data_IF_281149883892
#
_entry.id   IF_281149883892
#
_cell.length_a   1.000
_cell.length_b   1.000
_cell.length_c   1.000
_cell.angle_alpha   90.00
_cell.angle_beta   90.00
_cell.angle_gamma   90.00
#
_symmetry.space_group_name_H-M   'P 1'
#
loop_
_entity.id
_entity.type
_entity.pdbx_description
1 polymer ?
#
# COMPACT_ATOMS: atom_id res chain seq x y z
N UNK A 1 -36.03 16.60 -58.10
CA UNK A 1 -34.92 17.85 -57.69
C UNK A 1 -33.63 16.87 -57.41
N UNK A 2 -32.74 17.16 -58.16
CA UNK A 2 -31.28 16.08 -58.21
C UNK A 2 -30.18 17.01 -57.12
N UNK A 3 -30.40 16.61 -56.00
CA UNK A 3 -29.12 17.33 -55.33
C UNK A 3 -27.87 17.32 -55.78
N UNK A 4 -26.53 17.82 -56.35
CA UNK A 4 -25.60 17.56 -56.45
C UNK A 4 -24.88 16.73 -55.63
N UNK A 5 -24.31 15.38 -56.71
CA UNK A 5 -23.36 14.76 -55.35
C UNK A 5 -22.46 15.31 -54.47
N UNK A 6 -22.11 16.46 -55.09
CA UNK A 6 -21.02 17.26 -53.42
C UNK A 6 -21.74 17.73 -52.73
N UNK A 7 -22.85 17.78 -52.29
CA UNK A 7 -23.72 17.81 -51.37
C UNK A 7 -23.51 16.66 -50.44
N UNK A 8 -23.92 15.89 -50.63
CA UNK A 8 -24.17 14.47 -50.17
C UNK A 8 -22.57 14.31 -49.67
N UNK A 9 -21.64 14.91 -50.76
CA UNK A 9 -20.15 14.35 -49.89
C UNK A 9 -19.72 15.23 -48.78
N UNK A 10 -20.02 16.24 -48.90
CA UNK A 10 -19.98 17.36 -47.91
C UNK A 10 -20.99 16.74 -46.26
N UNK A 11 -22.13 16.40 -46.33
CA UNK A 11 -22.63 16.05 -45.32
C UNK A 11 -22.25 14.58 -45.01
N UNK A 12 -21.33 13.78 -45.65
CA UNK A 12 -20.52 12.51 -45.23
C UNK A 12 -19.38 12.86 -44.57
N UNK A 13 -18.39 13.83 -45.20
CA UNK A 13 -17.53 14.32 -44.42
C UNK A 13 -17.52 15.11 -43.21
N UNK A 14 -18.73 15.96 -43.27
CA UNK A 14 -19.44 16.24 -41.95
C UNK A 14 -19.19 15.56 -40.41
N UNK A 15 -20.12 14.45 -40.61
CA UNK A 15 -20.25 13.24 -39.80
C UNK A 15 -19.20 12.44 -39.65
N UNK A 16 -18.03 12.52 -40.37
CA UNK A 16 -16.38 11.69 -40.21
C UNK A 16 -15.70 12.60 -39.36
N UNK A 17 -15.76 13.81 -39.17
CA UNK A 17 -14.82 14.80 -38.01
C UNK A 17 -16.09 15.07 -36.86
N UNK A 18 -17.40 14.73 -36.85
CA UNK A 18 -17.89 14.98 -35.16
C UNK A 18 -17.89 13.47 -34.39
N UNK A 19 -16.94 12.45 -35.05
CA UNK A 19 -16.72 11.28 -34.18
C UNK A 19 -15.65 11.00 -33.57
N UNK A 20 -14.68 11.81 -33.48
CA UNK A 20 -13.36 11.82 -32.71
C UNK A 20 -13.57 12.89 -31.67
N UNK A 21 -14.44 13.70 -31.34
CA UNK A 21 -14.65 14.55 -30.54
C UNK A 21 -15.00 13.68 -29.19
N UNK A 22 -15.87 12.99 -28.83
CA UNK A 22 -16.27 12.67 -28.16
C UNK A 22 -15.58 11.47 -27.16
N UNK A 23 -14.40 10.80 -28.33
CA UNK A 23 -13.97 9.95 -27.52
C UNK A 23 -12.61 10.12 -26.25
N UNK A 24 -12.10 11.41 -26.60
CA UNK A 24 -11.29 12.43 -26.06
C UNK A 24 -11.91 12.81 -24.13
N UNK A 25 -13.20 13.13 -24.57
CA UNK A 25 -14.04 14.20 -23.84
C UNK A 25 -14.40 12.48 -22.39
N UNK A 26 -14.32 11.53 -23.06
CA UNK A 26 -14.59 10.57 -22.44
C UNK A 26 -13.24 10.16 -21.12
N UNK A 27 -12.36 9.78 -22.14
CA UNK A 27 -10.87 9.69 -21.31
C UNK A 27 -10.64 10.82 -20.67
N UNK A 28 -10.66 11.64 -20.86
CA UNK A 28 -10.86 12.94 -20.11
C UNK A 28 -11.81 12.61 -18.72
N UNK A 29 -12.89 12.31 -18.88
CA UNK A 29 -13.57 12.22 -17.54
C UNK A 29 -13.09 11.12 -17.00
N UNK A 30 -12.10 10.04 -17.97
CA UNK A 30 -11.56 8.46 -16.59
C UNK A 30 -10.79 9.22 -16.12
N UNK A 31 -9.41 10.35 -15.98
CA UNK A 31 -8.41 10.94 -15.34
C UNK A 31 -9.55 11.81 -14.35
N UNK A 32 -10.88 12.33 -14.94
CA UNK A 32 -10.60 13.39 -13.51
C UNK A 32 -11.21 12.59 -12.40
N UNK A 33 -12.31 11.17 -12.76
CA UNK A 33 -12.63 10.59 -11.56
C UNK A 33 -11.11 9.84 -11.06
N UNK A 34 -10.48 9.51 -11.53
CA UNK A 34 -9.02 8.80 -11.50
C UNK A 34 -8.38 9.50 -10.33
N UNK A 35 -8.61 11.32 -10.68
CA UNK A 35 -7.75 12.29 -9.48
C UNK A 35 -8.51 12.53 -8.25
N UNK A 36 -9.92 12.26 -8.74
CA UNK A 36 -11.25 12.36 -7.74
C UNK A 36 -10.75 11.40 -6.25
N UNK A 37 -10.86 10.19 -6.82
CA UNK A 37 -10.37 8.82 -6.29
C UNK A 37 -8.98 8.79 -5.74
N UNK A 38 -8.05 9.33 -6.05
CA UNK A 38 -6.59 9.92 -5.47
C UNK A 38 -6.84 10.18 -4.55
N UNK A 39 -7.81 11.63 -4.36
CA UNK A 39 -7.61 12.81 -3.39
C UNK A 39 -8.57 12.37 -2.62
N UNK A 40 -9.59 11.29 -2.63
CA UNK A 40 -10.28 10.42 -1.47
C UNK A 40 -9.30 9.64 -0.60
N UNK A 41 -8.03 9.40 -1.42
CA UNK A 41 -7.31 8.12 -0.71
C UNK A 41 -8.29 7.15 -1.25
N UNK A 42 -8.60 6.66 -1.96
CA UNK A 42 -9.12 5.73 -2.47
C UNK A 42 -8.49 5.05 -3.70
N UNK A 43 -6.90 4.62 -3.23
CA UNK A 43 -6.20 4.32 -4.04
C UNK A 43 -6.48 3.27 -5.67
N UNK A 44 -6.92 2.37 -4.86
CA UNK A 44 -7.65 1.16 -5.59
C UNK A 44 -8.36 1.67 -7.04
N UNK A 45 -9.70 2.39 -6.56
CA UNK A 45 -10.02 3.03 -7.33
C UNK A 45 -9.75 3.90 -8.49
N UNK A 46 -8.64 4.32 -8.04
CA UNK A 46 -7.85 5.50 -9.34
C UNK A 46 -7.05 4.79 -9.91
N UNK A 47 -6.30 3.59 -9.37
CA UNK A 47 -5.44 2.89 -10.56
C UNK A 47 -6.45 2.03 -11.21
N UNK A 48 -7.38 1.39 -11.01
CA UNK A 48 -8.63 1.10 -11.69
C UNK A 48 -9.02 1.94 -12.93
N UNK A 49 -9.29 3.01 -12.85
CA UNK A 49 -9.81 4.15 -13.66
C UNK A 49 -8.59 4.19 -14.54
N UNK A 50 -7.03 4.74 -13.72
CA UNK A 50 -6.52 4.71 -14.99
C UNK A 50 -5.81 3.92 -15.71
N UNK A 51 -6.00 2.61 -15.66
CA UNK A 51 -5.59 1.12 -16.89
C UNK A 51 -6.61 1.21 -17.48
N UNK A 52 -7.96 1.93 -16.86
CA UNK A 52 -9.30 1.89 -17.98
C UNK A 52 -8.73 2.80 -19.33
N UNK A 53 -8.31 3.72 -18.94
CA UNK A 53 -8.24 4.76 -19.64
C UNK A 53 -6.93 3.99 -21.05
N UNK A 54 -5.88 3.28 -20.62
CA UNK A 54 -5.37 2.55 -21.75
C UNK A 54 -5.87 1.70 -22.55
N UNK A 55 -7.46 1.00 -22.24
CA UNK A 55 -7.74 -0.34 -22.73
C UNK A 55 -8.92 0.44 -22.97
N UNK A 56 -9.79 1.43 -23.12
CA UNK A 56 -11.04 1.88 -23.37
C UNK A 56 -10.15 3.46 -24.36
N UNK A 57 -9.48 4.03 -24.10
CA UNK A 57 -8.90 4.74 -25.25
C UNK A 57 -7.40 4.88 -25.31
N UNK A 58 -7.09 3.76 -26.51
CA UNK A 58 -5.45 3.56 -26.51
C UNK A 58 -5.00 4.73 -27.71
N UNK A 59 -5.98 5.42 -27.76
CA UNK A 59 -5.77 6.84 -29.26
C UNK A 59 -5.44 7.96 -28.07
N UNK A 60 -5.62 8.20 -26.85
CA UNK A 60 -5.95 9.15 -25.97
C UNK A 60 -4.15 9.29 -25.57
N UNK A 61 -3.60 9.66 -26.05
CA UNK A 61 -2.26 10.02 -25.66
C UNK A 61 -1.89 10.67 -24.44
N UNK A 62 -2.11 11.66 -24.60
CA UNK A 62 -2.40 12.96 -23.53
C UNK A 62 -2.67 12.43 -22.29
N UNK A 63 -3.70 12.31 -22.16
CA UNK A 63 -4.64 11.66 -21.09
C UNK A 63 -3.58 9.96 -20.30
N UNK A 64 -3.67 9.16 -21.22
CA UNK A 64 -2.62 7.90 -21.23
C UNK A 64 -1.37 8.49 -20.23
N UNK A 65 -0.52 9.41 -20.66
CA UNK A 65 0.44 10.21 -20.23
C UNK A 65 0.34 10.46 -18.85
N UNK A 66 -0.72 11.31 -18.41
CA UNK A 66 -1.25 11.90 -17.29
C UNK A 66 -1.45 11.02 -16.59
N UNK A 67 -2.14 10.14 -17.25
CA UNK A 67 -2.71 8.42 -16.13
C UNK A 67 -0.98 8.02 -15.78
N UNK A 68 -0.01 8.20 -16.43
CA UNK A 68 1.02 7.52 -16.13
C UNK A 68 1.41 8.13 -14.57
N UNK A 69 2.27 9.54 -15.21
CA UNK A 69 2.23 10.22 -13.93
C UNK A 69 1.24 10.37 -12.64
N UNK A 70 -0.15 10.12 -13.08
CA UNK A 70 -0.56 9.90 -11.93
C UNK A 70 -1.06 8.42 -11.03
N UNK A 71 -0.54 7.68 -11.85
CA UNK A 71 0.01 6.27 -11.41
C UNK A 71 0.77 6.22 -10.40
N UNK A 72 2.14 6.50 -10.82
CA UNK A 72 3.16 6.93 -9.38
C UNK A 72 2.92 7.95 -8.50
N UNK A 73 1.90 9.04 -8.48
CA UNK A 73 2.00 9.76 -7.43
C UNK A 73 0.76 8.84 -6.25
N UNK A 74 -0.06 8.03 -7.27
CA UNK A 74 -1.12 6.89 -6.23
C UNK A 74 -0.38 5.92 -5.69
N UNK A 75 0.81 4.86 -6.14
CA UNK A 75 1.35 4.25 -5.88
C UNK A 75 2.55 4.64 -4.58
N UNK A 76 3.20 6.29 -4.95
CA UNK A 76 4.27 6.83 -3.75
C UNK A 76 2.97 7.02 -2.29
N UNK A 77 1.60 7.37 -2.77
CA UNK A 77 0.81 7.99 -1.58
C UNK A 77 0.61 6.51 -0.62
N UNK A 78 0.26 5.26 -1.82
CA UNK A 78 -0.26 4.08 -1.27
C UNK A 78 1.28 3.26 0.21
N UNK A 79 2.30 3.78 -0.59
CA UNK A 79 2.95 2.65 -0.29
C UNK A 79 3.21 3.95 1.18
N UNK A 80 3.76 5.21 1.37
CA UNK A 80 3.93 5.98 2.39
C UNK A 80 2.64 5.70 3.60
N UNK A 81 1.50 5.56 3.52
CA UNK A 81 0.24 4.34 3.93
C UNK A 81 0.59 3.84 4.73
N UNK A 82 0.91 2.30 3.58
CA UNK A 82 1.85 1.53 4.23
C UNK A 82 2.54 1.49 5.10
N UNK A 83 4.07 2.10 5.33
CA UNK A 83 4.88 2.61 5.80
C UNK A 83 4.24 3.01 6.99
N UNK A 84 3.25 4.03 7.26
CA UNK A 84 2.87 4.76 8.32
C UNK A 84 1.93 4.00 9.14
N UNK A 85 1.42 2.73 8.78
CA UNK A 85 0.81 1.64 8.79
C UNK A 85 1.23 0.79 10.19
N UNK A 86 2.83 0.53 8.88
CA UNK A 86 3.67 -0.51 10.29
C UNK A 86 4.59 0.14 11.09
N UNK A 87 4.64 1.31 10.71
CA UNK A 87 5.54 2.23 12.05
C UNK A 87 4.91 2.08 13.23
N UNK A 88 3.22 2.76 12.96
CA UNK A 88 1.86 2.55 14.27
C UNK A 88 1.93 1.36 14.81
N UNK A 89 2.00 -0.14 13.73
CA UNK A 89 1.76 -1.32 14.48
C UNK A 89 3.07 -1.69 15.09
N UNK A 90 4.43 -1.69 14.70
CA UNK A 90 5.75 -1.18 15.42
C UNK A 90 5.76 -0.92 16.53
N UNK A 91 4.76 0.65 16.47
CA UNK A 91 5.34 1.29 17.65
C UNK A 91 4.06 0.47 18.49
N UNK A 92 3.07 0.54 18.72
CA UNK A 92 2.21 -0.60 19.13
C UNK A 92 2.63 -2.01 19.94
N UNK A 93 3.27 -2.73 19.12
CA UNK A 93 3.58 -3.50 19.84
C UNK A 93 4.88 -3.51 20.89
N UNK A 94 5.49 -2.72 20.28
CA UNK A 94 6.37 -1.86 21.02
C UNK A 94 6.39 -1.79 22.81
N UNK A 95 5.20 -1.12 22.96
CA UNK A 95 4.85 -0.57 23.85
C UNK A 95 4.27 -1.44 25.06
N UNK A 96 3.45 -2.77 23.90
CA UNK A 96 3.03 -3.67 24.63
C UNK A 96 4.02 -4.78 25.26
N UNK A 97 5.03 -4.89 24.36
CA UNK A 97 6.55 -5.36 25.05
C UNK A 97 7.16 -4.68 25.91
N UNK A 98 6.84 -3.25 26.06
CA UNK A 98 7.30 -2.92 27.18
C UNK A 98 6.33 -3.53 28.18
N UNK A 99 5.42 -3.28 28.23
CA UNK A 99 4.30 -3.21 29.42
C UNK A 99 4.63 -4.76 30.11
N UNK A 100 4.61 -5.73 29.10
CA UNK A 100 4.72 -7.24 29.32
C UNK A 100 6.65 -7.42 30.36
N UNK A 101 7.23 -6.96 29.74
CA UNK A 101 8.11 -6.78 30.67
C UNK A 101 8.30 -6.26 31.51
N UNK A 102 7.84 -5.09 31.94
CA UNK A 102 7.66 -4.71 33.64
C UNK A 102 7.13 -5.54 34.44
N UNK A 103 5.68 -5.74 33.36
CA UNK A 103 4.93 -7.18 34.66
C UNK A 103 5.75 -8.31 34.94
N UNK A 104 6.47 -8.43 33.96
CA UNK A 104 7.44 -9.61 34.15
C UNK A 104 8.52 -9.79 34.76
N UNK A 105 9.23 -8.62 34.95
CA UNK A 105 9.77 -8.03 36.43
C UNK A 105 9.06 -8.10 37.86
N UNK A 106 7.92 -7.37 37.70
CA UNK A 106 7.08 -7.46 38.88
C UNK A 106 6.91 -9.16 39.40
N UNK A 107 6.52 -9.53 38.46
CA UNK A 107 6.15 -11.08 38.40
C UNK A 107 7.00 -12.20 39.25
N UNK A 108 8.27 -11.60 38.31
CA UNK A 108 9.73 -12.45 38.64
C UNK A 108 9.97 -13.20 40.06
N UNK A 109 9.74 -12.11 41.06
CA UNK A 109 10.23 -11.82 42.20
C UNK A 109 9.55 -13.74 43.37
N UNK A 110 8.37 -13.31 42.61
CA UNK A 110 7.19 -14.38 43.46
C UNK A 110 7.08 -15.84 42.71
N UNK A 111 7.55 -15.73 41.15
CA UNK A 111 7.54 -16.66 40.67
C UNK A 111 8.81 -17.84 40.18
N UNK A 112 9.94 -16.43 40.51
CA UNK A 112 11.23 -17.77 39.94
C UNK A 112 11.45 -18.76 40.88
N UNK A 113 10.87 -18.72 42.02
CA UNK A 113 11.25 -20.23 42.68
C UNK A 113 10.30 -21.16 42.36
N UNK A 114 9.03 -20.89 41.47
CA UNK A 114 8.34 -21.82 40.51
C UNK A 114 8.40 -22.58 40.12
N UNK A 115 8.91 -21.21 38.36
CA UNK A 115 9.70 -21.32 37.40
C UNK A 115 11.01 -22.38 37.21
N UNK A 116 12.14 -21.68 38.39
CA UNK A 116 13.49 -22.29 38.43
C UNK A 116 13.51 -23.69 38.86
N UNK A 117 12.06 -24.03 39.47
CA UNK A 117 12.62 -25.74 39.46
C UNK A 117 11.55 -26.25 38.65
N UNK A 118 10.91 -26.00 37.90
CA UNK A 118 9.97 -26.75 36.58
C UNK A 118 10.51 -26.52 35.06
N UNK A 119 10.91 -25.35 35.74
CA UNK A 119 11.77 -25.29 33.45
C UNK A 119 13.04 -26.58 33.49
N UNK A 120 13.90 -26.62 34.61
CA UNK A 120 14.95 -27.33 34.48
C UNK A 120 14.56 -28.79 34.53
N UNK A 121 13.24 -29.65 35.18
CA UNK A 121 13.07 -30.33 35.02
C UNK A 121 12.49 -30.86 33.54
N UNK A 122 11.76 -29.91 32.69
CA UNK A 122 11.02 -30.15 31.57
C UNK A 122 12.37 -29.44 30.11
N UNK A 123 13.35 -28.89 30.57
CA UNK A 123 14.08 -28.42 29.37
C UNK A 123 15.55 -28.73 29.97
N UNK A 124 16.11 -29.74 30.75
CA UNK A 124 17.05 -29.65 31.32
C UNK A 124 18.45 -29.42 30.34
N UNK A 125 18.75 -29.72 29.58
CA UNK A 125 19.73 -28.75 28.31
C UNK A 125 19.58 -27.58 27.94
N UNK A 126 18.49 -26.67 28.07
CA UNK A 126 18.60 -25.69 28.08
C UNK A 126 18.99 -24.58 29.54
N UNK A 127 18.22 -24.76 30.47
CA UNK A 127 19.06 -24.65 31.43
C UNK A 127 20.67 -24.83 31.85
N UNK A 128 21.35 -25.65 31.47
CA UNK A 128 22.64 -25.95 31.68
C UNK A 128 23.19 -24.84 30.32
N UNK A 129 22.59 -24.21 29.98
CA UNK A 129 23.42 -23.65 28.63
C UNK A 129 23.15 -21.77 29.42
N UNK A 130 21.71 -22.31 29.80
CA UNK A 130 21.84 -20.47 30.25
C UNK A 130 22.64 -19.91 31.77
N UNK A 131 23.01 -21.14 32.61
CA UNK A 131 23.73 -21.24 33.60
C UNK A 131 25.66 -20.69 33.29
N UNK A 132 25.67 -21.47 32.00
CA UNK A 132 27.30 -21.29 31.54
C UNK A 132 27.54 -19.91 30.80
N UNK A 133 26.10 -19.30 30.30
CA UNK A 133 26.04 -17.86 29.81
C UNK A 133 26.17 -17.11 30.49
N UNK A 134 25.72 -17.08 31.74
CA UNK A 134 25.30 -16.11 32.77
C UNK A 134 26.87 -15.95 33.73
N UNK A 135 27.46 -17.53 33.58
CA UNK A 135 29.08 -16.87 34.22
C UNK A 135 29.76 -16.78 33.79
N UNK A 136 30.03 -16.90 32.52
CA UNK A 136 30.89 -16.34 31.30
C UNK A 136 31.00 -14.31 31.40
N UNK A 137 29.39 -14.08 31.37
CA UNK A 137 29.29 -12.73 31.31
C UNK A 137 29.45 -11.82 32.61
N UNK A 138 29.73 -12.22 33.97
CA UNK A 138 30.45 -12.03 35.14
C UNK A 138 31.40 -11.64 35.23
N UNK A 139 32.67 -12.55 34.21
CA UNK A 139 33.67 -12.33 34.78
C UNK A 139 34.41 -11.28 33.64
N UNK A 140 33.78 -10.98 32.66
CA UNK A 140 34.39 -9.85 31.98
C UNK A 140 34.03 -8.32 32.57
N UNK A 141 33.65 -8.15 33.87
CA UNK A 141 33.45 -6.89 34.60
C UNK A 141 34.50 -6.57 36.04
N UNK A 142 34.96 -7.61 35.94
CA UNK A 142 35.90 -7.19 37.31
C UNK A 142 37.68 -6.49 36.52
#
# INVERSE_FOLDING_TARGET
>A
MRFPNHTIFLMLLAVLVSSCSGRNRSAKKYLSEAESAYIEGNYSLAKLKIDSIKILFPKSFDEINSGFNLMQEVRMAENLRNVQYCDSMLHENYSQLNEMLNNFDFIRDDRYQEFGEYYPKIYPHKASLNRNGLRSGVREKG
#
